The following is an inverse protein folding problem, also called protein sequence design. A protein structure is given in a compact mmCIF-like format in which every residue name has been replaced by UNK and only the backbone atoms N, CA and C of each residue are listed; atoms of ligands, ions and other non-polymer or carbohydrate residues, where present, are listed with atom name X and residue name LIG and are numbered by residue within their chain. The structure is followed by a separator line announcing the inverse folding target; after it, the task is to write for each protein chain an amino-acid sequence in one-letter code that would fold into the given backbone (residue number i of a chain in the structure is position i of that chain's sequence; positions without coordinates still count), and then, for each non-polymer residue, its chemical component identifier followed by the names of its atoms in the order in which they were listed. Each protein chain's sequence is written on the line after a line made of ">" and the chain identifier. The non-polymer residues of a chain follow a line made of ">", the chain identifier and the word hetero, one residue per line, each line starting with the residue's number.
data_IF_621377448727
#
_entry.id   IF_621377448727
#
_cell.length_a   1.000
_cell.length_b   1.000
_cell.length_c   1.000
_cell.angle_alpha   90.00
_cell.angle_beta   90.00
_cell.angle_gamma   90.00
#
_symmetry.space_group_name_H-M   'P 1'
#
loop_
_entity.id
_entity.type
_entity.pdbx_description
1 polymer ?
#
# COMPACT_ATOMS: atom_id res chain seq x y z
N UNK A 1 -48.40 2.44 73.55
CA UNK A 1 -49.42 1.55 72.76
C UNK A 1 -50.23 2.23 71.44
N UNK A 2 -49.85 0.97 70.72
CA UNK A 2 -50.43 1.44 69.68
C UNK A 2 -52.33 1.41 69.51
N UNK A 3 -52.91 1.75 68.33
CA UNK A 3 -53.61 1.81 67.66
C UNK A 3 -53.90 1.86 66.06
N UNK A 4 -54.40 0.61 65.34
CA UNK A 4 -55.37 1.14 64.07
C UNK A 4 -55.84 -0.32 63.89
N UNK A 5 -57.71 -0.15 63.53
CA UNK A 5 -58.46 -1.13 63.55
C UNK A 5 -58.11 -1.31 61.80
N UNK A 6 -58.12 -3.22 61.69
CA UNK A 6 -59.09 -3.93 61.32
C UNK A 6 -60.33 -3.16 60.25
N UNK A 7 -60.60 -3.97 59.25
CA UNK A 7 -61.31 -5.23 59.17
C UNK A 7 -60.89 -5.93 57.81
N UNK A 8 -60.59 -7.36 57.94
CA UNK A 8 -61.76 -8.46 57.47
C UNK A 8 -62.24 -8.47 55.90
N UNK A 9 -62.13 -10.09 55.63
CA UNK A 9 -61.49 -11.39 55.52
C UNK A 9 -61.57 -11.76 53.97
N UNK A 10 -61.03 -13.33 53.71
CA UNK A 10 -61.18 -14.39 53.05
C UNK A 10 -61.46 -14.65 52.14
N UNK A 11 -60.44 -15.67 51.44
CA UNK A 11 -59.99 -16.77 50.50
C UNK A 11 -60.71 -16.85 49.32
N UNK A 12 -59.94 -17.71 48.21
CA UNK A 12 -58.96 -18.84 48.22
C UNK A 12 -58.25 -18.74 46.76
N UNK A 13 -58.06 -20.26 47.28
CA UNK A 13 -56.61 -20.76 45.78
C UNK A 13 -57.12 -21.50 44.76
N UNK A 14 -56.02 -21.21 44.27
CA UNK A 14 -55.97 -22.31 43.22
C UNK A 14 -53.91 -22.37 42.59
N UNK A 15 -53.61 -23.69 43.00
CA UNK A 15 -51.79 -23.81 42.47
C UNK A 15 -52.02 -24.34 40.63
N UNK A 16 -51.28 -24.15 40.32
CA UNK A 16 -50.28 -24.62 39.29
C UNK A 16 -49.24 -24.24 38.66
N UNK A 17 -48.25 -24.88 38.70
CA UNK A 17 -46.83 -24.80 38.22
C UNK A 17 -46.15 -24.87 37.05
N UNK A 18 -45.02 -24.20 36.88
CA UNK A 18 -43.97 -24.68 35.50
C UNK A 18 -44.24 -23.54 34.12
N UNK A 19 -43.45 -23.01 34.17
CA UNK A 19 -42.59 -21.78 32.84
C UNK A 19 -41.84 -20.50 33.33
N UNK A 20 -40.38 -20.83 33.69
CA UNK A 20 -40.03 -19.78 33.49
C UNK A 20 -40.25 -18.79 32.41
N UNK A 21 -40.72 -17.67 31.92
CA UNK A 21 -40.64 -16.47 31.62
C UNK A 21 -40.31 -15.20 32.96
N UNK A 22 -39.40 -14.66 32.85
CA UNK A 22 -39.27 -13.30 33.72
C UNK A 22 -40.00 -12.17 32.95
N UNK A 23 -40.90 -11.29 33.31
CA UNK A 23 -41.25 -10.03 32.36
C UNK A 23 -39.84 -9.05 32.61
N UNK A 24 -40.73 -8.17 31.60
CA UNK A 24 -39.64 -7.10 31.45
C UNK A 24 -40.32 -6.06 32.85
N UNK A 25 -39.29 -5.12 33.10
CA UNK A 25 -39.67 -3.73 33.45
C UNK A 25 -39.09 -3.19 32.32
N UNK A 26 -39.42 -2.51 31.99
CA UNK A 26 -39.36 -0.89 31.37
C UNK A 26 -38.02 0.08 32.05
N UNK A 27 -37.22 0.34 31.34
CA UNK A 27 -36.46 1.66 31.88
C UNK A 27 -36.50 2.26 30.78
N UNK A 28 -36.51 3.38 30.27
CA UNK A 28 -37.00 4.46 29.16
C UNK A 28 -36.46 5.45 29.60
N UNK A 29 -34.65 4.62 29.22
CA UNK A 29 -33.56 5.98 28.75
C UNK A 29 -32.92 5.88 27.78
N UNK A 30 -32.91 6.89 26.95
CA UNK A 30 -32.55 7.15 25.54
C UNK A 30 -31.71 6.14 25.52
N UNK A 31 -31.10 5.32 24.83
CA UNK A 31 -29.97 4.41 24.06
C UNK A 31 -29.15 5.72 23.46
N UNK A 32 -28.30 6.23 24.22
CA UNK A 32 -27.42 6.85 23.06
C UNK A 32 -26.69 5.43 22.28
N UNK A 33 -26.90 4.76 21.22
CA UNK A 33 -26.52 4.66 20.21
C UNK A 33 -24.89 4.98 19.71
N UNK A 34 -24.00 4.41 20.81
CA UNK A 34 -22.68 4.76 20.36
C UNK A 34 -22.46 4.33 18.74
N UNK A 35 -22.02 5.01 18.06
CA UNK A 35 -22.34 5.00 16.72
C UNK A 35 -20.38 4.19 16.89
N UNK A 36 -20.66 2.95 16.55
CA UNK A 36 -19.69 1.93 16.29
C UNK A 36 -19.27 2.84 14.83
N UNK A 37 -18.58 4.05 15.19
CA UNK A 37 -17.16 4.01 14.12
C UNK A 37 -16.65 2.91 13.64
N UNK A 38 -17.31 1.53 12.45
CA UNK A 38 -16.16 0.69 12.12
C UNK A 38 -15.16 1.25 11.36
N UNK A 39 -14.12 1.56 11.96
CA UNK A 39 -12.86 1.94 11.37
C UNK A 39 -13.17 0.76 10.44
N UNK A 40 -13.14 1.08 8.86
CA UNK A 40 -13.27 0.56 7.67
C UNK A 40 -12.07 0.00 7.02
N UNK A 41 -11.23 -0.96 7.24
CA UNK A 41 -10.44 -1.56 6.49
C UNK A 41 -11.09 -1.76 5.34
N UNK A 42 -10.11 -1.45 4.07
CA UNK A 42 -10.36 -2.32 2.66
C UNK A 42 -10.82 -3.67 2.69
N UNK A 43 -11.77 -3.61 3.03
CA UNK A 43 -11.96 -5.34 2.85
C UNK A 43 -12.34 -5.60 1.75
N UNK A 44 -12.33 -7.08 1.50
CA UNK A 44 -12.46 -7.75 -0.33
C UNK A 44 -13.12 -6.73 -0.87
N UNK A 45 -13.99 -5.97 -0.37
CA UNK A 45 -15.36 -5.58 -0.62
C UNK A 45 -14.74 -4.21 -1.25
N UNK A 46 -14.21 -3.81 -1.12
CA UNK A 46 -13.45 -2.15 -1.07
C UNK A 46 -12.78 -2.58 -2.20
N UNK A 47 -11.58 -3.77 -2.12
CA UNK A 47 -10.75 -4.03 -3.35
C UNK A 47 -11.55 -4.16 -4.51
N UNK A 48 -12.68 -5.01 -4.72
CA UNK A 48 -13.41 -4.99 -5.95
C UNK A 48 -13.99 -3.79 -6.17
N UNK A 49 -14.64 -3.19 -5.52
CA UNK A 49 -15.33 -1.68 -5.63
C UNK A 49 -14.12 -0.60 -6.83
N UNK A 50 -12.82 -0.91 -5.89
CA UNK A 50 -11.63 0.01 -6.47
C UNK A 50 -11.17 -0.38 -7.56
N UNK A 51 -11.19 -2.17 -7.87
CA UNK A 51 -10.98 -2.80 -9.06
C UNK A 51 -11.89 -2.41 -10.31
N UNK A 52 -13.48 -2.26 -9.72
CA UNK A 52 -14.52 -2.35 -10.62
C UNK A 52 -14.60 -0.98 -11.38
N UNK A 53 -14.20 0.31 -10.24
CA UNK A 53 -14.05 1.83 -11.12
C UNK A 53 -12.84 2.09 -11.52
N UNK A 54 -11.73 1.34 -11.43
CA UNK A 54 -10.75 1.15 -12.30
C UNK A 54 -11.01 0.81 -14.15
N UNK A 55 -11.49 -0.30 -13.96
CA UNK A 55 -12.14 -1.04 -15.08
C UNK A 55 -12.95 0.05 -15.65
N UNK A 56 -13.56 0.90 -15.47
CA UNK A 56 -14.72 2.06 -15.81
C UNK A 56 -13.82 2.96 -16.34
N UNK A 57 -12.88 3.81 -15.53
CA UNK A 57 -12.05 4.82 -15.94
C UNK A 57 -11.15 4.12 -17.34
N UNK A 58 -10.52 2.62 -17.33
CA UNK A 58 -9.78 2.21 -18.74
C UNK A 58 -10.87 2.08 -20.21
N UNK A 59 -12.26 1.53 -19.40
CA UNK A 59 -13.32 1.52 -20.73
C UNK A 59 -13.46 3.31 -21.00
N UNK A 60 -13.45 4.49 -20.56
CA UNK A 60 -13.65 5.70 -20.83
C UNK A 60 -12.62 6.26 -21.61
N UNK A 61 -10.85 5.94 -21.23
CA UNK A 61 -10.00 6.27 -21.74
C UNK A 61 -10.21 5.66 -23.13
N UNK A 62 -10.15 4.12 -23.07
CA UNK A 62 -10.19 3.63 -24.48
C UNK A 62 -11.45 4.23 -25.47
N UNK A 63 -12.99 4.11 -24.83
CA UNK A 63 -13.88 4.74 -25.90
C UNK A 63 -13.56 6.22 -26.13
N UNK A 64 -12.84 7.04 -25.30
CA UNK A 64 -12.23 8.54 -25.99
C UNK A 64 -11.14 8.46 -26.91
N UNK A 65 -10.15 7.56 -27.15
CA UNK A 65 -9.22 7.01 -27.64
C UNK A 65 -9.50 6.98 -29.28
N UNK A 66 -10.95 6.03 -28.98
CA UNK A 66 -11.82 5.64 -30.01
C UNK A 66 -12.42 6.92 -30.86
N UNK A 67 -13.02 7.54 -30.39
CA UNK A 67 -13.15 9.23 -30.60
C UNK A 67 -12.33 9.75 -31.70
N UNK A 68 -11.40 9.75 -31.09
CA UNK A 68 -10.20 10.00 -31.41
C UNK A 68 -9.29 10.03 -33.02
N UNK A 69 -9.86 8.52 -32.82
CA UNK A 69 -9.46 7.96 -34.69
C UNK A 69 -10.14 7.93 -35.63
N UNK A 70 -9.34 7.91 -36.58
CA UNK A 70 -9.68 7.76 -38.08
C UNK A 70 -9.93 9.27 -38.48
N UNK A 71 -10.11 9.94 -39.72
CA UNK A 71 -10.30 10.95 -40.60
C UNK A 71 -11.15 12.08 -39.98
N UNK A 72 -12.03 12.02 -39.24
CA UNK A 72 -13.16 12.56 -38.88
C UNK A 72 -13.05 12.48 -37.08
N UNK A 73 -11.91 12.87 -36.75
CA UNK A 73 -12.22 12.77 -34.99
C UNK A 73 -13.83 13.59 -34.17
N UNK A 74 -14.28 13.19 -33.23
CA UNK A 74 -15.47 13.27 -32.26
C UNK A 74 -15.07 13.80 -30.98
N UNK A 75 -14.05 15.27 -31.20
CA UNK A 75 -13.51 15.36 -30.24
C UNK A 75 -14.64 15.66 -29.09
N UNK A 76 -15.85 15.64 -29.19
CA UNK A 76 -16.70 16.67 -27.95
C UNK A 76 -17.00 15.43 -27.44
N UNK A 77 -17.85 14.05 -28.18
CA UNK A 77 -17.23 12.50 -27.34
C UNK A 77 -16.36 12.64 -27.35
N UNK A 78 -15.14 12.21 -27.32
CA UNK A 78 -13.91 12.13 -26.83
C UNK A 78 -13.64 12.90 -25.43
N UNK A 79 -13.90 14.38 -25.36
CA UNK A 79 -14.18 15.01 -23.95
C UNK A 79 -15.38 14.40 -23.02
N UNK A 80 -16.33 14.48 -23.25
CA UNK A 80 -17.35 13.44 -22.31
C UNK A 80 -16.95 12.33 -21.85
N UNK A 81 -16.46 11.54 -22.61
CA UNK A 81 -15.51 10.37 -21.69
C UNK A 81 -14.57 10.70 -21.03
N UNK A 82 -13.32 11.62 -21.27
CA UNK A 82 -12.41 12.52 -20.31
C UNK A 82 -13.22 12.86 -19.10
N UNK A 83 -14.67 13.54 -19.21
CA UNK A 83 -14.78 13.97 -17.91
C UNK A 83 -15.91 13.07 -16.95
N UNK A 84 -16.16 11.89 -17.76
CA UNK A 84 -16.70 10.63 -16.99
C UNK A 84 -15.50 9.81 -16.21
N UNK A 85 -14.15 9.36 -17.01
CA UNK A 85 -12.99 9.32 -16.72
C UNK A 85 -12.86 9.87 -15.37
N UNK A 86 -12.30 11.51 -15.40
CA UNK A 86 -12.16 12.09 -14.66
C UNK A 86 -13.06 11.81 -12.98
N UNK A 87 -14.49 11.75 -12.87
CA UNK A 87 -15.08 11.74 -12.08
C UNK A 87 -15.02 10.48 -11.64
N UNK A 88 -14.72 9.13 -12.61
CA UNK A 88 -14.83 7.93 -11.70
C UNK A 88 -13.34 8.03 -10.98
N UNK A 89 -12.00 8.69 -11.44
CA UNK A 89 -10.98 8.73 -10.59
C UNK A 89 -11.09 9.69 -9.43
N UNK A 90 -12.19 10.57 -9.57
CA UNK A 90 -12.19 11.15 -8.33
C UNK A 90 -13.08 10.24 -7.36
N UNK A 91 -14.20 9.16 -7.75
CA UNK A 91 -14.69 8.02 -6.98
C UNK A 91 -13.34 7.52 -6.47
N UNK A 92 -12.83 7.15 -7.41
CA UNK A 92 -11.58 6.05 -6.89
C UNK A 92 -10.66 7.00 -5.69
N UNK A 93 -10.62 8.07 -5.47
CA UNK A 93 -9.51 8.64 -4.79
C UNK A 93 -10.03 8.77 -3.34
N UNK A 94 -11.52 9.00 -3.22
CA UNK A 94 -12.39 9.17 -2.53
C UNK A 94 -12.46 7.95 -1.45
N UNK A 95 -12.39 6.72 -1.95
CA UNK A 95 -12.67 5.59 -1.61
C UNK A 95 -11.07 5.00 -1.34
N UNK A 96 -10.07 5.57 -1.37
CA UNK A 96 -8.38 5.26 -0.82
C UNK A 96 -8.46 6.13 0.54
N UNK A 97 -8.46 5.41 1.63
CA UNK A 97 -8.17 6.17 3.01
C UNK A 97 -6.82 6.77 3.29
N UNK A 98 -5.58 6.59 2.24
CA UNK A 98 -4.18 7.58 2.83
C UNK A 98 -4.68 8.39 1.66
N UNK A 99 -5.12 8.79 0.55
CA UNK A 99 -5.71 10.06 0.13
C UNK A 99 -5.94 11.07 1.14
N UNK A 100 -6.91 10.73 1.47
CA UNK A 100 -7.33 12.33 2.71
C UNK A 100 -5.96 12.57 3.37
N UNK A 101 -4.94 11.42 4.21
CA UNK A 101 -3.70 11.83 4.71
C UNK A 101 -2.77 12.07 3.93
N UNK A 102 -2.70 12.66 2.58
CA UNK A 102 -1.94 12.61 1.80
C UNK A 102 -2.05 14.44 1.30
N UNK A 103 -3.49 14.70 1.65
CA UNK A 103 -4.63 15.44 1.30
C UNK A 103 -3.80 16.72 2.15
N UNK A 104 -3.88 15.93 3.48
CA UNK A 104 -3.35 17.05 4.87
C UNK A 104 -1.77 17.15 5.21
N UNK A 105 -1.48 16.13 4.68
CA UNK A 105 0.06 16.56 4.93
C UNK A 105 0.58 17.36 3.55
N UNK A 106 -0.05 17.53 2.91
CA UNK A 106 0.04 18.72 1.52
C UNK A 106 -0.53 19.68 2.17
N UNK A 107 -1.32 19.93 2.48
CA UNK A 107 -1.63 21.44 3.51
C UNK A 107 -1.19 21.56 4.44
N UNK A 108 -0.50 20.72 5.12
CA UNK A 108 0.59 21.20 6.54
C UNK A 108 1.80 21.52 5.82
N UNK A 109 2.39 21.29 4.42
CA UNK A 109 3.71 21.14 3.91
C UNK A 109 3.70 22.98 3.04
N UNK A 110 2.06 22.87 2.60
CA UNK A 110 1.90 24.57 2.13
C UNK A 110 1.98 25.71 3.21
N UNK A 111 1.10 25.21 4.11
CA UNK A 111 1.05 26.17 5.29
C UNK A 111 2.30 26.46 6.12
N UNK A 112 3.25 25.37 6.01
CA UNK A 112 4.67 25.34 6.29
C UNK A 112 5.43 26.50 5.27
N UNK A 113 5.45 26.46 4.28
CA UNK A 113 5.35 27.57 3.36
C UNK A 113 5.56 29.53 4.02
N UNK A 114 4.52 29.60 4.51
CA UNK A 114 3.80 30.83 4.44
C UNK A 114 3.68 31.20 5.85
N UNK A 115 3.06 30.32 6.32
CA UNK A 115 2.93 30.39 8.31
C UNK A 115 3.87 30.12 8.91
N UNK A 116 4.29 30.33 10.31
CA UNK A 116 4.84 30.30 11.05
C UNK A 116 5.10 28.69 11.80
N UNK A 117 5.55 28.38 12.41
CA UNK A 117 6.08 26.65 12.84
C UNK A 117 4.80 26.43 13.38
N UNK A 118 4.78 27.01 15.10
CA UNK A 118 3.70 27.18 15.58
C UNK A 118 2.59 27.15 15.08
N UNK A 119 2.22 27.56 14.07
CA UNK A 119 0.63 27.82 13.27
C UNK A 119 0.26 26.66 13.05
N UNK A 120 1.29 25.74 12.32
CA UNK A 120 1.14 24.34 11.55
C UNK A 120 0.90 23.42 12.31
N UNK A 121 1.47 23.26 13.58
CA UNK A 121 1.19 22.12 14.97
C UNK A 121 -0.06 22.28 14.73
N UNK A 122 -1.38 22.43 14.66
CA UNK A 122 -2.78 22.25 15.13
C UNK A 122 -3.18 20.87 13.39
N UNK A 123 -2.30 21.55 12.81
CA UNK A 123 -2.51 20.36 11.15
C UNK A 123 -1.93 18.91 10.99
N UNK A 124 -1.10 18.79 11.87
CA UNK A 124 -0.50 17.39 12.52
C UNK A 124 -1.90 16.37 13.30
N UNK A 125 -2.43 17.06 14.15
CA UNK A 125 -3.64 16.40 14.57
C UNK A 125 -4.50 15.26 13.67
N UNK A 126 -5.22 16.32 12.81
CA UNK A 126 -6.31 15.71 12.03
C UNK A 126 -5.47 14.16 11.38
N UNK A 127 -3.63 14.49 10.95
CA UNK A 127 -3.01 13.47 10.42
C UNK A 127 -3.26 12.14 11.22
N UNK A 128 -2.34 12.54 12.28
CA UNK A 128 -2.56 11.30 13.29
C UNK A 128 -3.70 10.82 13.57
N UNK A 129 -5.05 11.54 13.75
CA UNK A 129 -5.95 10.93 13.71
C UNK A 129 -6.41 9.57 12.69
N UNK A 130 -6.15 10.21 11.82
CA UNK A 130 -6.10 9.22 10.19
C UNK A 130 -5.18 7.97 10.34
N UNK A 131 -3.87 8.24 10.61
CA UNK A 131 -3.33 7.38 10.72
C UNK A 131 -3.22 6.49 11.46
N UNK A 132 -4.25 6.25 13.15
CA UNK A 132 -4.12 6.03 14.04
C UNK A 132 -6.06 5.09 13.54
N UNK A 133 -6.76 5.53 12.68
CA UNK A 133 -8.25 4.34 11.77
C UNK A 133 -7.56 4.07 11.11
N UNK A 134 -6.42 4.17 10.35
CA UNK A 134 -5.86 2.98 9.33
C UNK A 134 -4.70 2.40 9.83
N UNK A 135 -4.32 1.58 11.35
CA UNK A 135 -3.61 0.96 11.95
C UNK A 135 -3.69 -0.42 11.63
N UNK A 136 -5.38 -0.79 11.70
CA UNK A 136 -5.90 -2.32 11.35
C UNK A 136 -5.56 -2.48 10.23
N UNK A 137 -5.87 -1.82 9.33
CA UNK A 137 -5.54 -1.53 7.55
C UNK A 137 -4.56 -1.27 6.91
N UNK A 138 -3.16 -1.16 7.23
CA UNK A 138 -2.02 -1.03 7.01
C UNK A 138 -1.13 -0.29 8.08
N UNK A 139 -0.16 -0.60 7.87
CA UNK A 139 1.27 -0.18 8.50
C UNK A 139 1.44 1.22 8.10
N UNK A 140 1.62 1.84 9.57
CA UNK A 140 1.36 3.67 9.46
C UNK A 140 2.36 3.66 10.62
N UNK A 141 2.94 2.86 11.28
CA UNK A 141 4.14 2.77 12.66
C UNK A 141 5.60 4.49 11.66
N UNK A 142 5.69 3.64 10.73
CA UNK A 142 7.07 4.94 10.34
C UNK A 142 6.28 6.06 9.72
N UNK A 143 4.90 6.20 9.13
CA UNK A 143 4.68 7.47 9.00
C UNK A 143 4.08 8.12 10.01
N UNK A 144 3.57 7.36 11.33
CA UNK A 144 3.90 8.37 12.85
C UNK A 144 4.76 8.45 13.54
N UNK A 145 5.99 7.73 12.94
CA UNK A 145 7.44 8.41 13.76
C UNK A 145 8.32 9.32 12.47
N UNK A 146 7.94 9.59 11.60
CA UNK A 146 8.18 10.89 10.51
C UNK A 146 7.41 11.92 11.26
N UNK A 147 5.82 11.83 11.58
CA UNK A 147 4.87 13.09 11.93
C UNK A 147 5.50 13.35 13.83
N UNK A 148 6.10 12.41 14.25
CA UNK A 148 6.52 12.58 15.54
C UNK A 148 8.21 13.66 15.41
N UNK A 149 8.60 13.03 14.45
CA UNK A 149 10.21 14.08 13.60
C UNK A 149 9.41 15.70 13.20
N UNK A 150 8.51 15.51 12.34
CA UNK A 150 7.72 17.00 12.04
C UNK A 150 7.70 17.65 13.04
N UNK A 151 6.58 16.97 13.97
CA UNK A 151 6.35 17.96 15.56
C UNK A 151 7.46 18.27 16.04
N UNK A 152 8.55 17.66 16.51
CA UNK A 152 10.00 17.95 16.99
C UNK A 152 10.56 18.95 16.44
N UNK A 153 10.55 19.00 15.17
CA UNK A 153 11.13 20.20 14.09
C UNK A 153 10.37 21.60 13.97
N UNK A 154 9.15 21.41 13.90
CA UNK A 154 8.06 22.51 14.55
C UNK A 154 8.00 23.29 15.28
N UNK A 155 8.61 22.42 16.74
CA UNK A 155 8.34 23.02 18.29
C UNK A 155 9.87 23.66 18.15
N UNK A 156 10.89 23.47 17.23
CA UNK A 156 12.48 23.61 17.76
C UNK A 156 12.68 24.84 16.36
N UNK A 157 11.00 25.31 15.97
CA UNK A 157 11.43 26.20 14.53
C UNK A 157 12.01 25.93 13.57
N UNK A 158 12.65 24.66 13.23
CA UNK A 158 12.89 24.34 11.97
C UNK A 158 11.76 23.30 10.76
N UNK A 159 11.89 25.05 10.32
CA UNK A 159 11.00 24.06 9.18
C UNK A 159 11.40 23.46 7.94
N UNK A 160 12.70 23.55 7.90
CA UNK A 160 13.22 22.82 6.39
C UNK A 160 13.61 20.95 7.29
N UNK A 161 13.55 20.99 8.31
CA UNK A 161 13.46 19.64 8.86
C UNK A 161 11.94 19.12 8.84
N UNK A 162 10.97 19.72 9.41
CA UNK A 162 9.68 19.62 9.26
C UNK A 162 9.04 19.45 7.93
N UNK A 163 9.57 20.19 7.22
CA UNK A 163 9.26 19.41 5.47
C UNK A 163 9.42 18.45 4.79
N UNK A 164 11.00 18.18 5.21
CA UNK A 164 11.53 17.06 4.76
C UNK A 164 10.89 15.53 5.33
N UNK A 165 10.51 15.90 6.59
CA UNK A 165 9.78 14.82 7.68
C UNK A 165 8.75 14.39 7.30
N UNK A 166 7.79 15.48 6.84
CA UNK A 166 6.84 15.62 6.18
C UNK A 166 6.69 15.07 4.68
N UNK A 167 7.43 14.88 3.78
CA UNK A 167 7.94 14.50 2.78
C UNK A 167 7.96 12.83 2.88
N UNK A 168 8.50 12.52 4.22
CA UNK A 168 8.65 11.32 4.54
C UNK A 168 7.72 10.34 5.10
N UNK A 169 6.63 11.69 5.28
CA UNK A 169 5.32 10.60 5.73
C UNK A 169 4.36 10.25 4.37
N UNK A 170 4.49 11.37 3.49
CA UNK A 170 4.01 11.07 2.35
C UNK A 170 4.38 9.60 1.90
N UNK A 171 6.04 9.39 1.56
CA UNK A 171 6.38 8.11 1.13
C UNK A 171 6.26 6.95 1.87
N UNK A 172 5.93 7.10 3.76
CA UNK A 172 5.97 6.31 4.41
C UNK A 172 4.48 5.65 4.26
N UNK A 173 3.04 6.47 3.51
CA UNK A 173 2.00 6.29 2.93
C UNK A 173 2.08 5.76 1.90
N UNK A 174 3.02 5.98 1.15
CA UNK A 174 2.75 5.58 -0.51
C UNK A 174 2.78 3.91 -0.51
N UNK A 175 2.92 2.83 1.07
CA UNK A 175 3.13 1.84 0.99
C UNK A 175 2.19 0.79 0.56
N UNK A 176 0.64 1.70 1.27
CA UNK A 176 -0.25 0.50 1.52
C UNK A 176 -1.31 0.79 -0.15
N UNK A 177 -1.23 1.70 -0.41
CA UNK A 177 -2.22 2.17 -2.21
C UNK A 177 -1.82 1.57 -2.91
N UNK A 178 0.24 1.19 -2.54
CA UNK A 178 1.10 0.87 -4.22
C UNK A 178 0.65 1.19 -5.23
N UNK A 179 0.66 2.28 -5.76
CA UNK A 179 1.31 2.50 -7.04
C UNK A 179 0.00 2.87 -7.75
N UNK A 180 -1.04 3.28 -7.56
CA UNK A 180 -2.24 3.81 -8.46
C UNK A 180 -1.71 4.82 -8.84
N UNK A 181 -1.36 5.12 -10.05
CA UNK A 181 -0.87 6.19 -11.09
C UNK A 181 -2.02 7.09 -11.20
N UNK A 182 -2.51 7.73 -10.03
CA UNK A 182 -4.34 8.32 -10.25
C UNK A 182 -3.75 9.86 -10.51
N UNK A 183 -2.89 10.53 -10.19
CA UNK A 183 -2.03 11.40 -10.19
C UNK A 183 -1.90 11.79 -11.70
N UNK A 184 -0.48 10.61 -12.16
CA UNK A 184 0.05 10.87 -13.30
C UNK A 184 -1.02 10.76 -14.39
N UNK A 185 -2.62 9.99 -14.13
CA UNK A 185 -3.58 9.58 -15.15
C UNK A 185 -4.56 10.80 -15.17
N UNK A 186 -4.46 11.60 -14.12
CA UNK A 186 -5.19 13.00 -13.90
C UNK A 186 -4.96 13.82 -14.53
N UNK A 187 -3.51 13.84 -14.96
CA UNK A 187 -2.47 15.18 -15.61
C UNK A 187 -2.69 14.41 -17.44
N UNK A 188 -2.03 13.24 -17.38
CA UNK A 188 -3.04 12.96 -19.13
C UNK A 188 -3.71 13.19 -19.34
N UNK A 189 -5.05 12.67 -19.09
CA UNK A 189 -6.38 13.55 -19.13
C UNK A 189 -6.00 14.82 -19.07
N UNK A 190 -5.89 15.47 -18.18
CA UNK A 190 -5.94 17.06 -18.49
C UNK A 190 -5.61 17.44 -19.41
N UNK A 191 -4.06 17.03 -19.71
CA UNK A 191 -3.26 17.14 -20.76
C UNK A 191 -4.40 16.66 -22.06
N UNK A 192 -4.59 15.58 -22.17
CA UNK A 192 -5.22 15.02 -23.66
C UNK A 192 -6.35 16.08 -23.89
N UNK A 193 -7.33 16.60 -22.20
CA UNK A 193 -8.56 17.66 -23.06
C UNK A 193 -7.93 18.68 -23.17
N UNK A 194 -6.44 19.50 -22.93
CA UNK A 194 -5.73 20.71 -23.01
C UNK A 194 -5.61 20.45 -25.19
N UNK A 195 -5.22 19.23 -25.38
CA UNK A 195 -5.08 18.99 -26.57
C UNK A 195 -6.47 19.19 -27.68
N UNK A 196 -7.67 17.91 -27.00
CA UNK A 196 -8.33 17.99 -27.24
C UNK A 196 -9.44 19.61 -27.95
N UNK A 197 -8.88 20.75 -26.56
CA UNK A 197 -9.58 22.42 -26.66
C UNK A 197 -8.25 22.63 -28.14
N UNK A 198 -7.17 22.27 -28.21
CA UNK A 198 -6.41 22.61 -29.30
C UNK A 198 -6.85 22.42 -30.68
N UNK A 199 -7.99 20.86 -30.94
CA UNK A 199 -8.32 20.70 -31.57
C UNK A 199 -7.09 19.38 -32.30
N UNK A 200 -5.94 19.17 -31.03
CA UNK A 200 -5.44 18.37 -31.53
C UNK A 200 -5.30 17.21 -31.56
N UNK A 201 -6.13 16.41 -32.17
CA UNK A 201 -6.30 14.49 -31.93
C UNK A 201 -5.27 14.21 -31.80
N UNK A 202 -4.14 14.03 -32.08
CA UNK A 202 -3.29 12.72 -32.28
C UNK A 202 -2.33 13.30 -30.83
N UNK A 203 -1.52 14.63 -30.67
CA UNK A 203 -0.90 14.72 -28.63
C UNK A 203 -1.85 14.16 -28.05
N UNK A 204 -3.79 14.19 -28.14
CA UNK A 204 -4.41 14.01 -27.01
C UNK A 204 -4.65 12.40 -27.08
N UNK A 205 -4.69 11.37 -28.17
CA UNK A 205 -4.81 10.12 -28.83
C UNK A 205 -2.69 9.61 -27.87
N UNK A 206 -2.08 10.41 -28.05
CA UNK A 206 -0.96 9.91 -27.21
C UNK A 206 -0.79 9.95 -25.62
N UNK A 207 -1.38 11.25 -24.87
CA UNK A 207 -1.58 11.71 -23.79
C UNK A 207 -2.63 10.43 -22.79
N UNK A 208 -3.41 9.55 -23.79
CA UNK A 208 -4.61 9.05 -23.45
C UNK A 208 -3.78 7.32 -23.83
N UNK A 209 -2.78 7.03 -24.23
CA UNK A 209 -2.66 5.96 -24.53
C UNK A 209 -1.22 5.83 -23.11
N UNK A 210 -0.50 6.86 -22.62
CA UNK A 210 0.06 6.86 -21.84
C UNK A 210 -1.19 6.62 -20.30
N UNK A 211 -2.04 7.38 -20.47
CA UNK A 211 -3.08 7.40 -19.06
C UNK A 211 -3.88 6.20 -18.71
N UNK A 212 -3.91 5.47 -20.35
CA UNK A 212 -4.15 4.31 -20.11
C UNK A 212 -3.64 3.00 -19.77
N UNK A 213 -2.08 2.85 -19.58
CA UNK A 213 -1.47 2.60 -19.38
C UNK A 213 -1.07 2.24 -17.79
N UNK A 214 -1.60 3.78 -17.44
CA UNK A 214 -1.35 3.94 -15.98
C UNK A 214 -2.87 3.11 -15.01
N UNK A 215 -3.61 3.33 -15.78
CA UNK A 215 -5.07 2.38 -14.91
C UNK A 215 -4.83 0.86 -15.78
N UNK A 216 -4.29 0.61 -16.31
CA UNK A 216 -4.30 -0.72 -16.66
C UNK A 216 -3.41 -1.42 -15.25
N UNK A 217 -2.82 -1.21 -15.17
CA UNK A 217 -1.71 -0.92 -13.58
C UNK A 217 -2.23 -1.13 -12.60
N UNK A 218 -3.25 -0.46 -12.23
CA UNK A 218 -4.33 -0.54 -11.24
C UNK A 218 -4.87 -1.60 -11.03
N UNK A 219 -5.71 -1.81 -12.46
CA UNK A 219 -6.63 -3.21 -12.42
C UNK A 219 -5.85 -4.39 -12.37
N UNK A 220 -4.75 -4.52 -12.40
CA UNK A 220 -4.17 -5.52 -12.58
C UNK A 220 -3.12 -5.96 -11.35
N UNK A 221 -2.90 -4.46 -10.51
CA UNK A 221 -2.09 -4.87 -9.71
C UNK A 221 -2.04 -5.21 -8.01
N UNK A 222 -3.65 -4.56 -7.71
CA UNK A 222 -4.71 -4.60 -6.88
C UNK A 222 -5.01 -6.31 -7.11
N UNK A 223 -5.78 -7.05 -7.91
CA UNK A 223 -6.20 -7.78 -7.90
C UNK A 223 -4.98 -8.95 -7.81
N UNK A 224 -4.07 -8.56 -8.27
CA UNK A 224 -2.57 -9.96 -8.12
C UNK A 224 -2.99 -10.49 -6.69
N UNK A 225 -2.74 -11.90 -7.50
CA UNK A 225 -2.06 -12.84 -5.74
C UNK A 225 -1.31 -12.41 -4.88
N UNK A 226 -0.19 -11.96 -5.26
CA UNK A 226 0.93 -11.55 -4.76
C UNK A 226 0.48 -9.81 -3.73
N UNK A 227 -0.16 -9.49 -4.24
CA UNK A 227 -0.70 -8.13 -3.48
C UNK A 227 -1.80 -8.12 -2.13
N UNK A 228 -2.40 -9.18 -2.53
CA UNK A 228 -3.70 -10.05 -1.87
C UNK A 228 -3.01 -10.86 -0.68
N UNK A 229 -2.06 -11.73 -1.08
CA UNK A 229 -0.82 -12.44 0.04
C UNK A 229 -0.57 -11.51 0.81
N UNK A 230 -0.11 -10.26 0.44
CA UNK A 230 0.78 -9.44 1.13
C UNK A 230 0.53 -8.64 2.09
N UNK A 231 -1.03 -7.74 1.93
CA UNK A 231 -2.24 -7.45 2.55
C UNK A 231 -3.01 -8.59 3.57
N UNK A 232 -2.84 -9.80 3.61
CA UNK A 232 -3.11 -10.88 4.68
C UNK A 232 -2.17 -11.27 5.15
N UNK A 233 -0.85 -11.24 4.96
CA UNK A 233 0.43 -11.52 5.78
C UNK A 233 0.74 -10.68 6.78
N UNK A 234 0.85 -9.20 6.43
CA UNK A 234 0.80 -8.34 7.46
C UNK A 234 -0.46 -7.77 8.17
N UNK A 235 -2.10 -8.30 7.67
CA UNK A 235 -2.77 -8.39 8.93
C UNK A 235 -2.57 -9.46 9.47
N UNK A 236 -2.09 -10.31 9.07
CA UNK A 236 -2.04 -11.66 10.15
C UNK A 236 -0.57 -11.61 11.31
N UNK A 237 0.21 -10.76 10.81
CA UNK A 237 1.57 -9.97 11.71
C UNK A 237 0.72 -9.23 12.90
N UNK A 238 0.47 -8.37 12.42
CA UNK A 238 -0.46 -7.30 13.27
C UNK A 238 -1.64 -8.10 14.52
N UNK A 239 -2.13 -9.08 13.90
CA UNK A 239 -3.62 -9.83 14.57
C UNK A 239 -2.55 -10.56 15.81
N UNK A 240 -1.58 -11.07 15.29
CA UNK A 240 -0.58 -11.68 16.63
C UNK A 240 0.00 -11.01 17.48
N UNK A 241 0.04 -9.70 16.93
CA UNK A 241 1.12 -8.65 18.01
C UNK A 241 0.08 -7.97 18.77
N UNK A 242 -1.28 -8.20 18.33
CA UNK A 242 -2.12 -8.04 19.54
C UNK A 242 -3.25 -8.77 19.91
N UNK A 243 -2.24 -10.28 19.92
CA UNK A 243 -3.12 -11.26 20.73
C UNK A 243 -4.41 -11.85 20.36
N UNK A 244 -4.39 -11.68 19.07
CA UNK A 244 -6.09 -11.73 18.20
C UNK A 244 -5.25 -13.18 17.22
N UNK A 245 -5.11 -13.98 18.29
CA UNK A 245 -4.50 -15.66 17.07
C UNK A 245 -5.34 -16.18 16.28
N UNK A 246 -6.75 -16.03 16.51
CA UNK A 246 -7.77 -16.39 15.71
C UNK A 246 -7.96 -15.37 14.11
N UNK A 247 -8.04 -14.25 14.07
CA UNK A 247 -7.91 -13.45 12.99
C UNK A 247 -6.53 -13.86 12.43
N UNK A 248 -5.14 -13.94 13.56
CA UNK A 248 -4.19 -14.01 12.30
C UNK A 248 -3.81 -15.28 11.61
N UNK A 249 -4.81 -16.36 12.12
CA UNK A 249 -5.01 -17.91 11.60
C UNK A 249 -5.69 -17.88 10.06
N UNK A 250 -6.94 -16.83 10.30
CA UNK A 250 -7.46 -16.72 9.09
C UNK A 250 -7.00 -15.87 8.13
N UNK A 251 -6.51 -14.79 8.58
CA UNK A 251 -5.52 -13.91 7.62
C UNK A 251 -4.01 -15.23 6.83
N UNK A 252 -3.64 -16.03 7.95
CA UNK A 252 -2.24 -16.73 6.67
C UNK A 252 -3.31 -17.60 5.97
N UNK A 253 -4.39 -18.04 6.34
CA UNK A 253 -5.67 -18.94 5.39
C UNK A 253 -5.23 -18.42 4.07
N UNK A 254 -5.76 -16.86 3.86
CA UNK A 254 -6.51 -16.32 3.09
C UNK A 254 -4.48 -16.20 1.68
N UNK A 255 -3.65 -15.57 2.75
CA UNK A 255 -2.40 -15.48 2.19
C UNK A 255 -1.71 -16.85 1.68
N UNK A 256 -1.87 -18.25 2.62
CA UNK A 256 -1.38 -19.26 1.68
C UNK A 256 -2.31 -19.37 0.35
N UNK A 257 -3.89 -19.01 0.14
CA UNK A 257 -4.74 -19.48 -0.93
C UNK A 257 -4.56 -18.39 -1.96
N UNK A 258 -3.76 -17.48 -1.65
CA UNK A 258 -3.20 -16.09 -2.53
C UNK A 258 -2.18 -16.83 -3.25
N UNK A 259 -0.84 -16.92 -2.37
CA UNK A 259 0.36 -17.23 -2.75
C UNK A 259 0.48 -18.96 -4.23
N UNK A 260 -0.34 -19.59 -3.37
CA UNK A 260 -0.80 -20.94 -4.23
C UNK A 260 -1.36 -20.20 -5.43
N UNK A 261 -2.15 -19.31 -5.57
CA UNK A 261 -2.70 -18.95 -7.03
C UNK A 261 -1.26 -18.23 -7.56
N UNK A 262 -0.90 -17.38 -7.21
CA UNK A 262 0.65 -16.69 -6.99
C UNK A 262 1.86 -18.06 -8.03
N UNK A 263 1.43 -18.94 -7.16
CA UNK A 263 2.67 -20.28 -7.67
C UNK A 263 2.24 -21.23 -8.81
N UNK A 264 1.37 -20.73 -9.52
CA UNK A 264 0.88 -21.34 -10.70
C UNK A 264 1.23 -20.28 -12.08
N UNK A 265 2.25 -19.10 -11.36
CA UNK A 265 2.43 -18.06 -12.55
C UNK A 265 3.27 -19.11 -13.70
N UNK A 266 3.63 -18.31 -14.93
CA UNK A 266 3.92 -18.67 -15.76
C UNK A 266 5.41 -18.10 -15.40
N UNK A 267 5.80 -16.82 -14.90
CA UNK A 267 7.00 -16.58 -14.24
C UNK A 267 7.62 -17.71 -13.50
N UNK A 268 8.43 -17.87 -14.03
CA UNK A 268 8.88 -18.94 -13.03
C UNK A 268 10.13 -18.14 -11.80
N UNK A 269 10.27 -17.48 -11.85
CA UNK A 269 10.79 -16.75 -10.40
C UNK A 269 9.55 -16.43 -9.22
N UNK A 270 8.71 -15.98 -10.06
CA UNK A 270 7.30 -15.56 -9.19
C UNK A 270 6.85 -17.13 -8.63
N UNK A 271 6.91 -18.00 -9.86
CA UNK A 271 6.43 -19.05 -9.34
C UNK A 271 7.23 -20.31 -7.89
N UNK A 272 8.20 -20.19 -8.05
CA UNK A 272 8.91 -20.60 -6.80
C UNK A 272 9.46 -20.14 -5.92
N UNK A 273 9.39 -18.78 -5.68
CA UNK A 273 9.13 -17.88 -4.71
C UNK A 273 7.91 -18.16 -4.03
N UNK A 274 6.66 -18.12 -4.58
CA UNK A 274 5.34 -18.16 -4.24
C UNK A 274 5.31 -19.28 -3.32
N UNK A 275 5.74 -20.68 -4.45
CA UNK A 275 5.98 -22.01 -3.70
C UNK A 275 6.40 -22.13 -2.37
N UNK A 276 7.57 -21.23 -2.00
CA UNK A 276 8.34 -21.13 -0.87
C UNK A 276 7.93 -20.92 0.21
N UNK A 277 7.31 -19.53 0.15
CA UNK A 277 6.30 -18.58 0.61
C UNK A 277 4.75 -19.48 1.07
N UNK A 278 4.38 -20.34 0.48
CA UNK A 278 3.23 -21.34 1.04
C UNK A 278 3.61 -22.24 1.89
N UNK A 279 4.88 -22.60 1.79
CA UNK A 279 5.57 -23.77 2.81
C UNK A 279 5.36 -23.13 3.62
N UNK A 280 6.37 -22.17 3.61
CA UNK A 280 6.52 -21.37 5.01
C UNK A 280 5.19 -20.41 6.25
N UNK A 281 4.07 -20.31 5.39
CA UNK A 281 3.11 -19.13 5.58
C UNK A 281 2.07 -20.48 6.37
N UNK A 282 2.44 -21.57 5.71
CA UNK A 282 1.83 -22.97 6.74
C UNK A 282 2.33 -23.04 8.11
N UNK A 283 3.78 -23.51 7.95
CA UNK A 283 4.61 -23.85 9.29
C UNK A 283 4.08 -22.76 10.26
N UNK A 284 4.60 -21.09 9.49
CA UNK A 284 3.54 -20.50 10.61
C UNK A 284 2.45 -20.45 11.26
N UNK A 285 1.25 -20.86 10.24
CA UNK A 285 -0.06 -21.30 10.83
C UNK A 285 0.01 -22.35 11.53
N UNK A 286 1.05 -23.21 11.65
CA UNK A 286 1.04 -24.24 12.72
C UNK A 286 0.96 -24.12 14.07
N UNK A 287 2.32 -23.23 13.78
CA UNK A 287 2.92 -22.53 15.20
C UNK A 287 2.37 -21.36 15.90
N UNK A 288 1.55 -20.43 15.31
CA UNK A 288 0.40 -19.32 15.76
C UNK A 288 0.55 -18.95 17.10
N UNK A 289 0.38 -20.67 17.77
CA UNK A 289 -0.68 -19.99 19.01
C UNK A 289 0.39 -20.24 19.91
N UNK A 290 1.89 -20.67 19.57
CA UNK A 290 2.68 -20.87 20.47
C UNK A 290 3.27 -19.52 20.83
N UNK A 291 3.72 -19.26 22.40
CA UNK A 291 3.85 -17.89 22.92
C UNK A 291 5.12 -17.60 22.77
N UNK A 292 6.32 -17.77 21.33
CA UNK A 292 7.46 -17.87 21.05
C UNK A 292 7.14 -16.56 20.10
N UNK A 293 7.84 -15.39 20.79
CA UNK A 293 8.48 -13.98 19.98
C UNK A 293 9.37 -14.34 18.49
N UNK A 294 9.67 -15.34 18.43
CA UNK A 294 10.77 -15.65 17.32
C UNK A 294 9.91 -16.03 15.86
N UNK A 295 7.76 -15.63 16.34
CA UNK A 295 7.27 -16.02 15.38
C UNK A 295 7.08 -15.01 14.87
N UNK A 296 6.75 -13.66 15.38
CA UNK A 296 6.16 -12.12 15.15
C UNK A 296 7.39 -12.15 14.09
N UNK A 297 8.48 -12.36 14.16
CA UNK A 297 9.75 -11.75 13.78
C UNK A 297 9.67 -12.47 12.25
N UNK A 298 9.50 -13.67 12.50
CA UNK A 298 9.06 -14.82 10.84
C UNK A 298 7.78 -14.75 10.18
N UNK A 299 6.41 -13.99 10.95
CA UNK A 299 5.74 -12.95 10.31
C UNK A 299 6.18 -11.46 9.60
N UNK A 300 6.59 -11.29 9.83
CA UNK A 300 7.24 -9.98 9.72
C UNK A 300 8.13 -9.92 8.26
N UNK A 301 9.75 -10.94 8.54
CA UNK A 301 10.25 -11.40 7.48
C UNK A 301 9.65 -12.25 6.60
N UNK A 302 8.48 -13.43 6.18
CA UNK A 302 7.65 -13.96 5.49
C UNK A 302 6.98 -12.76 4.64
N UNK A 303 6.25 -11.60 5.58
CA UNK A 303 5.97 -10.26 4.81
C UNK A 303 6.58 -9.56 3.98
N UNK A 304 7.54 -9.27 4.39
CA UNK A 304 8.76 -8.39 3.74
C UNK A 304 9.44 -9.32 2.45
N UNK A 305 9.51 -10.48 2.41
CA UNK A 305 9.73 -11.87 1.03
C UNK A 305 8.42 -11.59 0.08
N UNK A 306 7.36 -11.50 0.35
CA UNK A 306 5.90 -11.13 -0.15
C UNK A 306 5.93 -9.93 -0.89
N UNK A 307 6.15 -9.35 0.41
CA UNK A 307 5.93 -7.68 -0.76
C UNK A 307 7.36 -7.54 -1.42
N UNK A 308 8.18 -8.02 -1.00
CA UNK A 308 9.66 -7.56 -2.43
C UNK A 308 9.00 -8.43 -4.03
N UNK A 309 8.45 -9.70 -3.90
CA UNK A 309 7.68 -10.24 -4.80
C UNK A 309 7.05 -9.66 -5.11
N UNK A 310 5.78 -9.23 -4.88
CA UNK A 310 4.66 -8.19 -5.42
C UNK A 310 4.63 -6.97 -5.83
N UNK A 311 6.30 -6.71 -5.49
CA UNK A 311 6.90 -5.44 -6.33
C UNK A 311 7.34 -5.37 -7.20
N UNK A 312 8.02 -6.68 -7.30
CA UNK A 312 8.48 -6.73 -8.64
C UNK A 312 7.51 -7.19 -9.65
N UNK A 313 6.59 -7.93 -8.67
CA UNK A 313 5.66 -8.22 -10.06
C UNK A 313 4.81 -7.29 -10.62
N UNK A 314 4.46 -6.12 -9.94
CA UNK A 314 3.97 -4.71 -10.22
C UNK A 314 4.72 -4.23 -11.16
N UNK A 315 6.37 -4.15 -10.97
CA UNK A 315 7.43 -3.46 -12.20
C UNK A 315 7.32 -3.58 -13.18
N UNK A 316 7.35 -5.68 -13.31
CA UNK A 316 6.67 -6.71 -14.80
C UNK A 316 6.09 -5.90 -15.47
N UNK A 317 4.34 -5.69 -15.07
CA UNK A 317 3.11 -5.37 -15.22
C UNK A 317 3.47 -4.12 -15.98
N UNK A 318 3.81 -3.05 -15.04
CA UNK A 318 4.43 -1.48 -15.93
C UNK A 318 5.12 -1.95 -17.24
N UNK A 319 6.07 -2.87 -17.05
CA UNK A 319 7.12 -2.99 -18.08
C UNK A 319 6.69 -3.39 -19.50
N UNK A 320 5.79 -4.72 -19.07
CA UNK A 320 5.21 -5.50 -20.11
C UNK A 320 4.56 -4.83 -21.00
N UNK A 321 3.86 -4.01 -20.30
CA UNK A 321 3.10 -2.83 -20.87
C UNK A 321 3.81 -1.23 -22.43
N UNK A 322 4.81 -1.19 -21.13
CA UNK A 322 5.86 -0.49 -21.61
C UNK A 322 6.46 -0.86 -22.91
N UNK A 323 6.81 -2.67 -22.81
CA UNK A 323 7.54 -3.55 -23.74
C UNK A 323 6.70 -3.69 -25.09
N UNK A 324 5.08 -3.42 -25.46
CA UNK A 324 4.43 -3.74 -26.27
C UNK A 324 4.37 -2.26 -26.79
N UNK A 325 4.90 -0.95 -26.60
CA UNK A 325 4.95 0.25 -27.13
C UNK A 325 6.90 0.45 -27.39
N UNK A 326 7.93 -0.51 -26.99
CA UNK A 326 9.13 0.01 -26.70
C UNK A 326 10.46 -0.79 -26.64
N UNK A 327 10.04 -2.29 -26.11
CA UNK A 327 11.12 -3.49 -26.30
C UNK A 327 12.11 -2.93 -25.59
N UNK A 328 12.61 -2.55 -24.54
CA UNK A 328 13.46 -2.17 -23.48
C UNK A 328 13.48 -3.24 -22.84
N UNK A 329 15.08 -3.99 -22.58
CA UNK A 329 15.34 -4.80 -21.85
C UNK A 329 16.09 -4.83 -20.98
N UNK A 330 17.00 -3.32 -20.97
CA UNK A 330 17.37 -2.55 -19.65
C UNK A 330 16.27 -2.69 -18.46
N UNK A 331 15.11 -2.44 -18.45
CA UNK A 331 14.12 -2.63 -17.26
C UNK A 331 13.69 -3.33 -16.48
N UNK A 332 14.23 -4.89 -17.45
CA UNK A 332 14.21 -6.31 -17.18
C UNK A 332 15.18 -6.33 -15.54
N UNK A 333 16.16 -6.10 -16.20
CA UNK A 333 17.55 -6.91 -15.52
C UNK A 333 17.66 -5.35 -14.16
N UNK A 334 17.53 -4.22 -14.22
CA UNK A 334 16.77 -3.19 -13.11
C UNK A 334 15.68 -3.42 -12.08
N UNK A 335 15.03 -4.27 -13.00
CA UNK A 335 13.85 -4.82 -11.91
C UNK A 335 13.98 -6.20 -10.75
N UNK A 336 15.27 -6.62 -11.74
CA UNK A 336 15.55 -7.95 -10.65
C UNK A 336 16.73 -7.14 -9.73
N UNK A 337 17.23 -6.57 -10.17
CA UNK A 337 18.26 -6.00 -9.01
C UNK A 337 17.81 -5.81 -8.06
N UNK A 338 16.26 -4.88 -8.07
CA UNK A 338 15.81 -4.68 -7.15
C UNK A 338 15.21 -5.83 -6.21
N UNK A 339 14.72 -6.33 -6.36
CA UNK A 339 14.20 -7.58 -5.92
C UNK A 339 15.98 -8.10 -4.92
N UNK A 340 17.04 -8.50 -5.78
CA UNK A 340 17.68 -8.94 -4.97
C UNK A 340 18.30 -8.27 -4.13
N UNK A 341 18.03 -6.72 -4.28
CA UNK A 341 18.55 -5.84 -3.27
C UNK A 341 17.28 -5.98 -1.68
N UNK A 342 16.11 -5.79 -2.70
CA UNK A 342 15.46 -6.09 -1.31
C UNK A 342 15.58 -7.15 -0.19
N UNK A 343 15.68 -8.82 -1.23
CA UNK A 343 16.01 -9.89 -0.64
C UNK A 343 17.33 -10.00 0.18
N UNK A 344 18.45 -9.33 -0.01
CA UNK A 344 19.64 -9.14 1.08
C UNK A 344 19.44 -7.73 2.14
N UNK A 345 18.53 -7.27 1.56
CA UNK A 345 17.90 -6.69 3.29
C UNK A 345 17.37 -7.34 4.49
N UNK A 346 16.29 -8.16 3.55
CA UNK A 346 15.44 -8.92 4.16
C UNK A 346 16.33 -9.82 4.91
N UNK A 347 17.52 -10.30 4.47
CA UNK A 347 18.08 -11.96 5.33
C UNK A 347 19.24 -11.29 6.19
N UNK A 348 19.76 -9.72 6.00
CA UNK A 348 20.89 -8.85 6.74
C UNK A 348 19.92 -8.68 7.90
N UNK A 349 18.64 -7.77 7.96
CA UNK A 349 18.20 -7.46 8.76
C UNK A 349 17.02 -8.08 9.79
N UNK A 350 16.47 -9.32 8.78
CA UNK A 350 15.27 -10.02 9.55
C UNK A 350 16.12 -11.22 9.81
N UNK A 351 16.90 -12.27 8.94
CA UNK A 351 17.37 -13.52 9.31
C UNK A 351 18.62 -13.33 10.02
N UNK A 352 19.63 -12.45 10.36
CA UNK A 352 20.69 -11.81 10.28
C UNK A 352 21.61 -13.28 9.85
N UNK A 353 21.50 -13.19 8.02
CA UNK A 353 22.29 -14.27 7.78
C UNK A 353 22.81 -13.56 6.76
N UNK A 354 23.88 -13.07 7.25
CA UNK A 354 24.81 -11.75 6.46
C UNK A 354 25.43 -13.01 5.57
N UNK A 355 25.77 -13.96 5.07
CA UNK A 355 26.30 -14.60 3.99
C UNK A 355 25.31 -14.93 2.84
N UNK A 356 23.86 -15.08 3.51
CA UNK A 356 22.58 -14.76 2.33
C UNK A 356 22.36 -13.53 1.47
N UNK A 357 22.73 -12.33 2.73
CA UNK A 357 22.52 -11.31 2.53
C UNK A 357 23.52 -10.78 1.26
N UNK A 358 25.00 -11.40 1.67
CA UNK A 358 25.94 -10.84 0.55
C UNK A 358 25.87 -11.68 -0.56
N UNK A 359 25.42 -12.68 -0.95
CA UNK A 359 25.10 -13.88 -2.24
C UNK A 359 24.13 -12.56 -2.80
N UNK A 360 23.24 -12.40 -2.40
CA UNK A 360 21.46 -11.23 -3.07
C UNK A 360 22.78 -9.69 -3.45
N UNK A 361 23.29 -9.61 -2.85
CA UNK A 361 23.97 -8.33 -2.96
C UNK A 361 24.88 -8.94 -3.91
N UNK A 362 25.52 -9.97 -4.33
CA UNK A 362 25.98 -9.80 -5.73
C UNK A 362 25.25 -10.28 -6.74
N UNK A 363 24.12 -10.85 -6.89
CA UNK A 363 23.69 -10.82 -7.71
C UNK A 363 23.02 -9.35 -8.18
N UNK A 364 22.35 -8.53 -7.15
CA UNK A 364 22.13 -7.24 -7.18
C UNK A 364 23.15 -6.60 -8.25
N UNK A 365 24.15 -6.60 -7.77
CA UNK A 365 25.44 -6.48 -8.74
C UNK A 365 25.84 -7.23 -10.50
N UNK A 366 25.28 -8.23 -10.26
CA UNK A 366 25.27 -8.70 -11.83
C UNK A 366 24.41 -8.46 -12.39
N UNK A 367 22.69 -8.11 -12.09
CA UNK A 367 22.06 -7.42 -13.00
C UNK A 367 22.32 -6.19 -13.00
N UNK A 368 22.63 -5.08 -12.04
CA UNK A 368 22.82 -3.73 -12.41
C UNK A 368 24.34 -3.71 -13.47
N UNK A 369 24.91 -4.51 -13.57
CA UNK A 369 26.09 -4.86 -14.74
C UNK A 369 25.85 -5.39 -16.05
N UNK A 370 24.79 -6.19 -15.74
CA UNK A 370 23.76 -6.58 -17.22
C UNK A 370 23.09 -5.39 -17.82
N UNK A 371 22.32 -4.60 -16.65
CA UNK A 371 21.91 -3.15 -17.21
C UNK A 371 22.60 -2.21 -17.68
N UNK A 372 23.40 -1.74 -17.10
CA UNK A 372 24.53 -0.84 -17.59
C UNK A 372 24.74 -1.14 -19.25
N UNK A 373 25.38 -1.75 -19.92
CA UNK A 373 25.30 -1.56 -21.54
C UNK A 373 23.85 -0.96 -22.34
N UNK A 374 23.13 -1.60 -21.28
CA UNK A 374 21.54 -1.77 -22.07
C UNK A 374 20.66 -0.41 -22.22
N UNK A 375 20.95 0.36 -20.79
CA UNK A 375 20.45 1.62 -20.52
C UNK A 375 21.17 2.82 -21.84
N UNK A 376 20.56 3.92 -22.11
CA UNK A 376 20.83 4.73 -22.71
C UNK A 376 22.26 5.51 -22.02
N UNK A 377 23.06 6.31 -23.19
CA UNK A 377 24.07 7.11 -22.82
C UNK A 377 23.56 8.11 -21.24
N UNK A 378 22.39 9.24 -21.46
CA UNK A 378 22.40 9.40 -20.71
C UNK A 378 21.92 9.06 -18.54
N UNK A 379 21.73 7.89 -18.81
CA UNK A 379 21.21 6.94 -17.80
C UNK A 379 22.26 6.22 -17.03
N UNK A 380 23.35 5.78 -17.76
CA UNK A 380 24.24 5.29 -17.15
C UNK A 380 25.36 5.68 -16.26
N UNK A 381 25.26 7.12 -16.22
CA UNK A 381 26.00 7.76 -14.55
C UNK A 381 25.01 7.33 -13.60
N UNK A 382 23.74 7.47 -13.23
CA UNK A 382 22.82 6.94 -12.40
C UNK A 382 23.27 5.32 -11.86
N UNK A 383 22.91 4.51 -13.03
CA UNK A 383 23.16 2.71 -12.77
C UNK A 383 24.97 3.09 -12.04
N UNK A 384 25.65 3.29 -12.28
CA UNK A 384 26.67 3.61 -11.48
C UNK A 384 26.88 3.81 -10.34
N UNK A 385 25.94 4.82 -10.07
CA UNK A 385 26.08 5.29 -8.77
C UNK A 385 25.63 4.02 -8.07
N UNK A 386 24.06 3.73 -8.37
CA UNK A 386 23.62 2.80 -7.98
C UNK A 386 24.43 1.46 -7.62
N UNK A 387 25.31 1.05 -8.45
CA UNK A 387 26.72 0.39 -8.51
C UNK A 387 27.35 0.17 -7.19
N UNK A 388 27.69 1.45 -7.11
CA UNK A 388 28.72 2.16 -6.16
C UNK A 388 27.91 2.58 -4.79
N UNK A 389 26.56 2.73 -4.74
CA UNK A 389 26.07 2.02 -2.85
C UNK A 389 26.02 0.92 -2.80
N UNK A 390 25.40 -0.03 -3.46
CA UNK A 390 25.76 -1.52 -3.80
C UNK A 390 26.57 -2.07 -2.92
N UNK A 391 28.10 -1.80 -3.90
CA UNK A 391 29.54 -2.03 -3.37
C UNK A 391 29.47 -1.55 -1.66
N UNK A 392 28.99 -0.68 -1.44
CA UNK A 392 29.23 0.08 -0.38
C UNK A 392 28.75 -0.78 0.45
N UNK A 393 27.48 -0.98 0.25
CA UNK A 393 26.34 -2.14 1.55
C UNK A 393 26.94 -3.30 1.64
N UNK A 394 27.48 -3.47 0.14
CA UNK A 394 28.31 -5.56 0.20
C UNK A 394 29.83 -5.08 1.53
N UNK A 395 29.87 -4.51 1.30
CA UNK A 395 31.79 -4.16 2.04
C UNK A 395 31.20 -3.86 3.59
N UNK A 396 30.15 -2.92 3.63
CA UNK A 396 29.42 -2.89 5.51
C UNK A 396 29.32 -3.97 5.81
N UNK A 397 28.03 -5.31 4.87
CA UNK A 397 27.82 -6.46 5.48
C UNK A 397 28.56 -7.08 5.73
N UNK A 398 30.27 -7.47 4.86
CA UNK A 398 31.53 -8.01 5.41
C UNK A 398 31.89 -7.52 6.49
N UNK A 399 32.11 -6.59 7.19
CA UNK A 399 32.79 -5.93 7.88
C UNK A 399 31.98 -5.96 9.38
N UNK A 400 30.74 -6.40 9.34
CA UNK A 400 29.54 -6.24 10.46
C UNK A 400 29.58 -4.43 10.63
N UNK A 401 29.71 -3.82 10.07
CA UNK A 401 29.82 -2.40 10.52
C UNK A 401 28.05 -2.35 10.95
N UNK A 402 28.10 -0.69 11.59
CA UNK A 402 26.79 -0.47 12.19
C UNK A 402 25.83 -0.09 10.97
N UNK A 403 26.67 0.65 9.96
CA UNK A 403 26.33 0.96 8.69
C UNK A 403 25.36 -0.06 8.08
N UNK A 404 25.38 -1.16 8.30
CA UNK A 404 25.08 -2.40 7.57
C UNK A 404 23.65 -2.27 8.42
N UNK A 405 23.75 -2.59 9.52
CA UNK A 405 22.39 -2.56 10.73
C UNK A 405 21.24 -1.35 10.31
N UNK A 406 21.96 -0.16 9.52
CA UNK A 406 21.69 0.74 9.18
C UNK A 406 20.11 0.30 7.85
N UNK A 407 18.87 0.10 8.41
CA UNK A 407 17.62 -0.13 7.33
C UNK A 407 17.49 1.00 6.16
N UNK A 408 18.31 2.08 6.49
CA UNK A 408 17.88 3.31 5.77
C UNK A 408 19.03 3.42 4.76
N UNK A 409 20.17 2.80 4.66
CA UNK A 409 21.13 2.75 3.49
C UNK A 409 20.43 1.85 2.45
N UNK A 410 20.03 1.02 2.84
CA UNK A 410 19.35 -0.54 1.96
C UNK A 410 17.67 0.35 1.18
N UNK A 411 17.51 0.68 1.96
CA UNK A 411 15.99 1.47 1.50
C UNK A 411 16.40 2.96 0.55
N UNK A 412 17.76 3.84 1.14
CA UNK A 412 17.90 5.26 -0.15
C UNK A 412 18.59 3.93 -1.34
N UNK A 413 18.87 3.04 -1.21
CA UNK A 413 19.47 2.10 -3.06
C UNK A 413 18.23 1.78 -3.36
N UNK A 414 17.40 1.34 -2.45
CA UNK A 414 16.12 0.58 -3.09
C UNK A 414 15.24 1.92 -3.70
N UNK A 415 14.89 3.00 -3.40
CA UNK A 415 14.50 3.79 -3.93
C UNK A 415 15.19 4.50 -5.21
N UNK A 416 16.55 5.04 -4.66
CA UNK A 416 17.40 5.24 -5.66
C UNK A 416 17.02 4.18 -7.60
N UNK A 417 17.05 2.92 -7.12
CA UNK A 417 16.73 2.22 -8.39
C UNK A 417 15.64 1.91 -8.95
N UNK A 418 14.62 2.10 -7.98
CA UNK A 418 13.12 2.45 -7.86
C UNK A 418 12.95 3.85 -8.62
N UNK A 419 13.58 4.69 -8.46
CA UNK A 419 13.77 6.23 -9.18
C UNK A 419 13.74 5.75 -10.49
N UNK A 420 15.05 4.93 -10.79
CA UNK A 420 15.88 4.72 -12.38
C UNK A 420 15.04 3.99 -13.31
N UNK A 421 13.85 2.86 -12.14
CA UNK A 421 13.46 1.86 -12.93
C UNK A 421 11.56 2.86 -14.23
N UNK A 422 11.21 3.94 -13.27
CA UNK A 422 10.32 4.89 -13.40
C UNK A 422 10.86 5.67 -14.41
N UNK A 423 12.07 5.96 -14.43
CA UNK A 423 12.59 7.10 -15.63
C UNK A 423 12.60 6.61 -16.80
N UNK A 424 13.06 5.72 -16.78
CA UNK A 424 13.31 4.46 -17.91
C UNK A 424 11.99 4.62 -18.57
#
# INVERSE_FOLDING_TARGET
>A
MSRHFSTAPVAAAILIALGTASPAFADDTASMTSSDTESRPLTAQNASRLSAAAVKVLRNIADARGELHGDAPDLVKAKSQLDQARQTLDEIQQMLPTAVIKDRVWIAKKHLEYEDSEAVLPDLIPIYASLDELVDAMPTEKAKAHLDRVQQALQNGDKSAATEQLQAVDAALLYVEADLPLNSTRHLIAQAEADIAKQDAKAADAALADAEGNVVFVSMGIESPLTQAKSSLWRAWKDRELGRMDYAKAELSRAVSYLERAAQSTDQVTREAAAGLVSEVRELHGMIDDGDDTITRQLERTWQETKALSERSVEYISTGWQRMRAGRKDKKELIEAKLHLADARIDHLYSHDNDAAKAELAETNGYLNAALPLVDDADKAEVKDVIAQVNALEQAVKKGDDTADNAQAFQQTEDALADLIHQL
#
